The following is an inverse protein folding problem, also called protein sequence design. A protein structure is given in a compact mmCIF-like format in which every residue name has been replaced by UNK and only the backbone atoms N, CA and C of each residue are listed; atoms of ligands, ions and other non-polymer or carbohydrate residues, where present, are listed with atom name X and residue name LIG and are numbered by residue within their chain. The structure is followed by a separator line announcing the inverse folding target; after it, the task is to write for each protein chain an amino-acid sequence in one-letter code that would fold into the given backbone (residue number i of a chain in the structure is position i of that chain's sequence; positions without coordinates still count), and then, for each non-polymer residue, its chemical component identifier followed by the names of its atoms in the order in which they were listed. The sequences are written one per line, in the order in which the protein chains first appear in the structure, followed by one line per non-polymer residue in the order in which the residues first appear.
data_IF_310156878849
#
_entry.id   IF_310156878849
#
_cell.length_a   1.000
_cell.length_b   1.000
_cell.length_c   1.000
_cell.angle_alpha   90.00
_cell.angle_beta   90.00
_cell.angle_gamma   90.00
#
_symmetry.space_group_name_H-M   'P 1'
#
loop_
_entity.id
_entity.type
_entity.pdbx_description
1 polymer ?
#
# COMPACT_ATOMS: atom_id res chain seq x y z
N UNK A 1 -3.31 -12.68 6.57
CA UNK A 1 -2.46 -13.38 6.25
C UNK A 1 -0.92 -12.95 6.70
N UNK A 2 0.08 -13.55 7.16
CA UNK A 2 1.31 -12.47 8.10
C UNK A 2 2.45 -12.58 6.75
N UNK A 3 3.13 -12.27 6.58
CA UNK A 3 4.48 -11.48 5.49
C UNK A 3 5.32 -13.20 6.03
N UNK A 4 5.21 -13.36 6.98
CA UNK A 4 6.23 -14.40 7.53
C UNK A 4 5.35 -16.06 6.80
N UNK A 5 3.88 -15.96 7.28
CA UNK A 5 3.26 -17.13 6.56
C UNK A 5 2.96 -17.14 5.17
N UNK A 6 2.90 -16.00 4.22
CA UNK A 6 3.11 -15.64 2.60
C UNK A 6 4.36 -16.78 2.12
N UNK A 7 5.18 -15.95 2.63
CA UNK A 7 7.27 -16.48 2.50
C UNK A 7 7.52 -17.92 2.73
N UNK A 8 6.87 -18.29 3.81
CA UNK A 8 6.58 -20.16 3.88
C UNK A 8 6.00 -20.62 3.21
N UNK A 9 4.78 -20.56 2.62
CA UNK A 9 3.43 -20.75 1.69
C UNK A 9 4.18 -20.90 0.22
N UNK A 10 5.15 -19.46 0.59
CA UNK A 10 5.81 -19.88 -1.21
C UNK A 10 7.65 -20.36 -1.42
N UNK A 11 7.67 -20.95 -0.08
CA UNK A 11 8.98 -21.68 0.19
C UNK A 11 10.18 -20.47 -0.47
N UNK A 12 10.49 -19.41 -0.17
CA UNK A 12 11.26 -18.48 -0.34
C UNK A 12 12.24 -18.94 0.36
N UNK A 13 12.31 -19.12 1.62
CA UNK A 13 13.66 -19.58 2.18
C UNK A 13 14.00 -20.66 2.07
N UNK A 14 13.72 -21.67 1.20
CA UNK A 14 13.98 -22.80 0.65
C UNK A 14 14.92 -22.48 -0.98
N UNK A 15 14.95 -21.54 -1.11
CA UNK A 15 15.51 -21.38 -2.71
C UNK A 15 17.18 -21.30 -2.29
N UNK A 16 17.97 -22.77 -2.83
CA UNK A 16 19.59 -22.96 -2.60
C UNK A 16 20.20 -21.56 -3.52
N UNK A 17 19.57 -20.91 -4.93
CA UNK A 17 20.54 -20.34 -5.29
C UNK A 17 20.26 -18.96 -4.94
N UNK A 18 21.36 -18.35 -4.68
CA UNK A 18 21.67 -17.03 -4.29
C UNK A 18 20.49 -16.02 -5.22
N UNK A 19 21.11 -16.19 -6.61
CA UNK A 19 20.57 -15.24 -7.09
C UNK A 19 19.10 -15.12 -7.53
N UNK A 20 18.57 -16.12 -7.60
CA UNK A 20 16.48 -16.71 -7.87
C UNK A 20 15.99 -16.44 -6.60
N UNK A 21 16.79 -16.47 -4.76
CA UNK A 21 16.67 -16.52 -3.84
C UNK A 21 16.38 -14.31 -3.66
N UNK A 22 17.09 -14.28 -4.16
CA UNK A 22 17.31 -12.85 -3.83
C UNK A 22 16.39 -11.73 -4.76
N UNK A 23 15.94 -12.24 -5.75
CA UNK A 23 14.85 -11.67 -6.39
C UNK A 23 13.55 -12.32 -6.32
N UNK A 24 13.07 -13.54 -6.29
CA UNK A 24 11.89 -14.47 -5.46
C UNK A 24 11.44 -13.46 -3.89
N UNK A 25 12.73 -12.95 -3.44
CA UNK A 25 12.56 -12.24 -2.01
C UNK A 25 11.84 -10.91 -2.37
N UNK A 26 12.59 -10.23 -3.43
CA UNK A 26 11.97 -8.98 -3.25
C UNK A 26 10.66 -9.07 -4.13
N UNK A 27 10.20 -9.83 -5.11
CA UNK A 27 8.87 -10.13 -5.60
C UNK A 27 7.84 -10.59 -5.13
N UNK A 28 8.53 -11.38 -3.84
CA UNK A 28 7.52 -12.20 -2.90
C UNK A 28 6.93 -10.65 -2.12
N UNK A 29 7.84 -9.92 -1.02
CA UNK A 29 7.47 -9.17 -0.38
C UNK A 29 7.14 -7.93 -1.02
N UNK A 30 7.49 -7.96 -1.98
CA UNK A 30 6.53 -6.56 -3.09
C UNK A 30 4.63 -7.03 -3.33
N UNK A 31 4.76 -8.42 -3.70
CA UNK A 31 3.50 -8.97 -3.91
C UNK A 31 2.34 -8.84 -2.76
N UNK A 32 3.04 -9.40 -1.58
CA UNK A 32 2.45 -9.21 -0.31
C UNK A 32 2.11 -7.95 0.11
N UNK A 33 3.21 -7.25 0.29
CA UNK A 33 2.81 -5.43 0.13
C UNK A 33 1.68 -5.44 -0.38
N UNK A 34 1.29 -5.18 -1.42
CA UNK A 34 0.16 -4.70 -3.06
C UNK A 34 -0.82 -5.77 -2.11
N UNK A 35 -0.84 -7.09 -1.81
CA UNK A 35 -2.34 -7.92 -1.46
C UNK A 35 -2.74 -7.16 -0.34
N UNK A 36 -2.25 -6.70 0.66
CA UNK A 36 -2.57 -5.95 1.45
C UNK A 36 -2.81 -4.87 2.07
N UNK A 37 -2.52 -4.01 0.61
CA UNK A 37 -2.69 -2.78 0.72
C UNK A 37 -1.61 -1.67 1.35
N UNK A 38 -0.41 -2.00 1.48
CA UNK A 38 0.86 -1.76 2.50
C UNK A 38 0.14 -1.43 3.53
N UNK A 39 -0.80 -1.83 3.87
CA UNK A 39 -1.06 -2.11 5.04
C UNK A 39 -0.71 -3.27 6.32
N UNK A 40 0.50 -3.07 6.43
CA UNK A 40 1.25 -3.91 7.54
C UNK A 40 1.22 -3.74 8.71
N UNK A 41 1.69 -4.93 9.29
CA UNK A 41 1.70 -5.01 10.73
C UNK A 41 2.74 -4.74 11.68
N UNK A 42 3.40 -4.66 12.88
CA UNK A 42 4.87 -4.30 13.07
C UNK A 42 6.03 -5.78 13.11
N UNK A 43 5.15 -6.62 13.02
CA UNK A 43 5.92 -7.86 13.11
C UNK A 43 6.44 -8.11 11.60
N UNK A 44 5.26 -7.79 10.13
CA UNK A 44 5.78 -7.76 8.89
C UNK A 44 6.65 -6.65 8.57
N UNK A 45 7.01 -5.38 9.42
CA UNK A 45 7.60 -4.80 8.78
C UNK A 45 8.96 -4.82 9.70
N UNK A 46 9.21 -5.72 10.88
CA UNK A 46 10.28 -6.16 11.48
C UNK A 46 10.98 -7.31 10.35
N UNK A 47 10.19 -7.77 9.64
CA UNK A 47 10.57 -8.75 8.71
C UNK A 47 11.25 -8.43 7.71
N UNK A 48 10.67 -7.42 7.13
CA UNK A 48 11.03 -6.45 5.93
C UNK A 48 12.36 -5.56 6.56
N UNK A 49 12.84 -5.27 7.46
CA UNK A 49 13.47 -4.95 8.24
C UNK A 49 14.83 -5.63 8.27
N UNK A 50 14.32 -6.62 8.72
CA UNK A 50 15.64 -8.09 8.94
C UNK A 50 15.97 -8.51 7.44
N UNK A 51 15.42 -8.45 6.75
CA UNK A 51 15.73 -8.99 4.81
C UNK A 51 16.31 -7.80 4.29
N UNK A 52 16.26 -6.40 4.67
CA UNK A 52 17.06 -5.27 4.45
C UNK A 52 16.26 -4.81 3.49
N UNK A 53 15.13 -4.77 3.72
CA UNK A 53 14.09 -3.95 2.14
C UNK A 53 13.41 -2.85 2.63
N UNK A 54 13.72 -2.24 3.39
CA UNK A 54 13.20 -1.16 4.01
C UNK A 54 12.81 -0.41 3.23
N UNK A 55 14.10 0.82 2.77
CA UNK A 55 13.66 1.14 1.62
C UNK A 55 13.43 1.05 0.09
N UNK A 56 13.46 -0.26 0.11
CA UNK A 56 12.63 -0.62 -1.33
C UNK A 56 11.11 -0.99 -0.55
N UNK A 57 10.75 -0.80 0.59
CA UNK A 57 9.13 -1.06 1.09
C UNK A 57 9.11 0.32 0.85
N UNK A 58 9.63 1.38 1.76
CA UNK A 58 8.99 2.73 1.43
C UNK A 58 8.80 3.73 0.09
N UNK A 59 9.24 3.16 -0.54
CA UNK A 59 9.67 3.54 -1.96
C UNK A 59 8.61 2.72 -2.40
N UNK A 60 7.84 1.66 -2.55
CA UNK A 60 6.89 0.93 -3.10
C UNK A 60 5.56 0.90 -2.35
N UNK A 61 5.68 1.71 -1.54
CA UNK A 61 4.30 2.19 -0.34
C UNK A 61 4.20 3.97 -1.01
N UNK A 62 5.12 4.55 -1.22
CA UNK A 62 4.42 5.38 -1.62
C UNK A 62 3.97 5.64 -3.27
N UNK A 63 4.89 4.91 -4.04
CA UNK A 63 4.64 4.88 -5.58
C UNK A 63 2.65 4.20 -5.29
N UNK A 64 2.37 3.08 -4.48
CA UNK A 64 1.27 2.63 -4.34
C UNK A 64 0.44 3.67 -4.07
N UNK A 65 0.44 4.16 -2.96
CA UNK A 65 -0.39 5.52 -2.41
C UNK A 65 -0.91 6.48 -3.25
N UNK A 66 0.83 6.92 -4.31
CA UNK A 66 0.24 8.15 -5.50
C UNK A 66 -0.85 7.35 -6.40
N UNK A 67 -0.58 6.46 -6.48
CA UNK A 67 -1.13 5.50 -7.92
C UNK A 67 -2.87 5.48 -7.29
N UNK A 68 -2.78 5.50 -5.93
CA UNK A 68 -4.14 5.25 -5.31
C UNK A 68 -4.79 6.68 -5.48
N UNK A 69 -3.78 7.47 -5.06
CA UNK A 69 -4.63 9.47 -5.08
C UNK A 69 -4.98 9.48 -6.45
N UNK A 70 -3.88 9.10 -7.40
CA UNK A 70 -4.54 9.39 -8.59
C UNK A 70 -5.89 8.66 -9.39
N UNK A 71 -5.75 7.55 -8.86
CA UNK A 71 -7.36 6.43 -9.27
C UNK A 71 -8.40 7.28 -8.15
N UNK A 72 -8.36 7.91 -7.02
CA UNK A 72 -9.12 8.75 -6.54
C UNK A 72 -9.55 10.20 -7.00
N UNK A 73 -8.70 10.79 -7.45
CA UNK A 73 -8.94 11.84 -8.90
C UNK A 73 -9.81 11.43 -9.63
N UNK A 74 -10.20 10.93 -9.95
CA UNK A 74 -10.36 10.38 -11.53
C UNK A 74 -12.38 9.92 -10.94
N UNK A 75 -12.23 10.01 -9.75
CA UNK A 75 -14.06 9.49 -8.85
C UNK A 75 -14.51 10.99 -9.31
N UNK A 76 -15.74 10.42 -9.71
CA UNK A 76 -16.70 11.50 -9.89
C UNK A 76 -17.58 12.59 -8.50
N UNK A 77 -17.54 13.93 -8.67
CA UNK A 77 -17.95 14.41 -7.26
C UNK A 77 -19.19 15.11 -7.43
N UNK A 78 -19.65 15.59 -6.65
CA UNK A 78 -20.21 16.62 -7.14
C UNK A 78 -19.73 18.10 -6.35
N UNK A 79 -19.72 19.07 -7.28
CA UNK A 79 -19.13 20.53 -6.79
C UNK A 79 -19.82 21.42 -6.08
N UNK A 80 -21.10 21.00 -5.54
CA UNK A 80 -21.78 21.61 -4.62
C UNK A 80 -21.20 20.89 -3.30
N UNK A 81 -21.64 19.94 -2.97
CA UNK A 81 -21.40 18.99 -1.60
C UNK A 81 -19.81 18.77 -1.49
N UNK A 82 -18.83 18.13 -2.33
CA UNK A 82 -17.72 17.44 -2.71
C UNK A 82 -17.92 16.43 -1.84
N UNK A 83 -19.15 15.52 -2.52
CA UNK A 83 -19.41 14.11 -2.19
C UNK A 83 -19.08 13.63 -3.32
N UNK A 84 -18.28 12.33 -3.22
CA UNK A 84 -17.93 11.05 -4.44
C UNK A 84 -19.60 10.93 -4.62
N UNK A 85 -20.04 10.69 -6.31
CA UNK A 85 -21.32 10.21 -7.37
C UNK A 85 -20.75 8.82 -7.23
N UNK A 86 -20.08 8.49 -7.20
CA UNK A 86 -19.49 6.48 -7.44
C UNK A 86 -18.71 5.75 -6.48
N UNK A 87 -18.72 4.63 -6.10
CA UNK A 87 -18.48 3.61 -4.96
C UNK A 87 -16.77 3.94 -5.38
N UNK A 88 -16.06 4.47 -4.29
CA UNK A 88 -14.66 4.11 -4.57
C UNK A 88 -14.03 3.39 -3.42
N UNK A 89 -13.42 2.26 -3.42
CA UNK A 89 -12.90 1.20 -2.48
C UNK A 89 -14.33 0.74 -1.78
N UNK A 90 -14.04 1.63 -0.65
CA UNK A 90 -15.11 1.05 0.61
C UNK A 90 -16.43 2.35 0.93
N UNK A 91 -16.13 3.60 -0.11
CA UNK A 91 -16.66 4.22 0.61
C UNK A 91 -17.58 4.50 -0.55
N UNK A 92 -19.01 4.94 0.09
CA UNK A 92 -20.38 4.85 -0.93
C UNK A 92 -20.40 6.21 -1.43
N UNK A 93 -21.34 6.28 -2.15
CA UNK A 93 -21.67 7.50 -3.05
C UNK A 93 -22.22 8.17 -1.81
N UNK A 94 -22.23 9.82 -2.22
CA UNK A 94 -22.37 10.54 -0.70
C UNK A 94 -21.39 10.97 0.21
N UNK A 95 -20.09 10.20 -0.11
CA UNK A 95 -19.11 10.47 1.01
C UNK A 95 -18.12 11.36 0.67
N UNK A 96 -18.22 12.32 1.65
CA UNK A 96 -17.35 13.46 1.52
C UNK A 96 -15.90 13.24 0.98
N UNK A 97 -15.27 14.32 0.10
CA UNK A 97 -13.70 13.85 -0.14
C UNK A 97 -12.81 14.27 1.12
N UNK A 98 -13.54 14.78 1.92
CA UNK A 98 -12.41 14.97 3.02
C UNK A 98 -12.45 13.73 4.16
N UNK A 99 -13.20 13.26 4.40
CA UNK A 99 -13.08 11.78 4.85
C UNK A 99 -12.47 10.64 4.23
N UNK A 100 -12.21 10.64 2.95
CA UNK A 100 -11.42 9.67 2.47
C UNK A 100 -9.84 10.63 2.12
N UNK A 101 -10.05 11.59 2.26
CA UNK A 101 -8.74 12.47 2.82
C UNK A 101 -7.71 12.42 3.86
N UNK A 102 -8.73 12.11 5.44
CA UNK A 102 -8.17 11.49 6.49
C UNK A 102 -8.01 10.54 6.14
N UNK A 103 -8.64 9.36 5.59
CA UNK A 103 -8.29 7.91 5.67
C UNK A 103 -7.05 7.73 4.91
N UNK A 104 -6.85 8.24 3.34
CA UNK A 104 -5.06 8.32 3.48
C UNK A 104 -4.20 8.54 4.46
N UNK A 105 -4.34 10.13 5.50
CA UNK A 105 -3.71 10.59 6.47
C UNK A 105 -3.45 9.42 7.25
N UNK A 106 -4.46 8.68 7.70
CA UNK A 106 -4.50 7.62 8.78
C UNK A 106 -3.77 6.35 8.32
N UNK A 107 -4.17 5.89 7.09
CA UNK A 107 -3.64 4.44 6.90
C UNK A 107 -2.05 4.75 6.35
N UNK A 108 -1.55 5.61 6.02
CA UNK A 108 -0.58 5.85 4.76
C UNK A 108 0.55 6.43 5.77
N UNK A 109 -0.11 7.17 7.08
CA UNK A 109 1.04 7.90 7.42
C UNK A 109 1.79 8.98 6.77
N UNK A 110 1.12 9.49 6.01
CA UNK A 110 0.80 10.62 4.18
C UNK A 110 0.11 11.82 4.77
N UNK A 111 0.91 12.95 4.41
CA UNK A 111 -0.36 13.91 4.25
C UNK A 111 -0.87 14.01 2.82
N UNK A 112 -1.99 14.30 2.94
CA UNK A 112 -2.52 15.07 1.71
C UNK A 112 -1.87 16.17 0.71
N UNK A 113 -1.38 16.69 2.03
CA UNK A 113 -0.47 18.11 1.48
C UNK A 113 0.78 16.95 0.11
N UNK A 114 1.58 16.09 1.15
CA UNK A 114 2.42 15.45 -0.18
C UNK A 114 2.44 14.91 -1.09
N UNK A 115 0.94 14.41 -1.14
CA UNK A 115 0.11 13.72 -2.35
C UNK A 115 -0.22 14.70 -3.19
N UNK A 116 -0.11 16.71 -3.01
CA UNK A 116 -0.45 17.34 -3.90
C UNK A 116 0.83 17.78 -4.40
N UNK A 117 1.75 17.65 -3.67
CA UNK A 117 3.25 17.82 -4.62
C UNK A 117 3.73 19.16 -3.46
N UNK A 118 3.18 19.32 -2.59
CA UNK A 118 3.00 20.82 -1.42
C UNK A 118 4.40 20.63 -0.25
#
# INVERSE_FOLDING_TARGET
MSLRKYLADNKIDQIEDDQVFMESEYNAVQTYCGIIGYLITSDDLEIIKSRGLEDSFINWKIIYVKDLWENFGEVAMNPETEEIEEPWKHFLPGTHREDIWHWFEEQFDISVAELMGH
#
